data_IF_726373565190
#
_entry.id   IF_726373565190
#
_cell.length_a   1.000
_cell.length_b   1.000
_cell.length_c   1.000
_cell.angle_alpha   90.00
_cell.angle_beta   90.00
_cell.angle_gamma   90.00
#
_symmetry.space_group_name_H-M   'P 1'
#
loop_
_entity.id
_entity.type
_entity.pdbx_description
1 polymer ?
#
# COMPACT_ATOMS: atom_id res chain seq x y z
N UNK A 1 12.61 2.18 24.49
CA UNK A 1 13.25 0.90 24.71
C UNK A 1 12.54 0.31 23.18
N UNK A 2 12.98 0.84 21.78
CA UNK A 2 12.04 -0.03 20.85
C UNK A 2 12.22 -1.55 20.69
N UNK A 3 13.60 -2.13 21.20
CA UNK A 3 13.97 -3.55 21.55
C UNK A 3 13.06 -4.06 22.61
N UNK A 4 12.59 -3.95 23.58
CA UNK A 4 11.74 -4.17 24.65
C UNK A 4 10.56 -4.52 24.10
N UNK A 5 9.66 -3.25 23.21
CA UNK A 5 8.55 -3.57 23.18
C UNK A 5 8.39 -4.68 22.35
N UNK A 6 9.52 -4.74 20.64
CA UNK A 6 9.56 -5.92 20.13
C UNK A 6 9.51 -7.31 20.69
N UNK A 7 10.71 -7.48 21.56
CA UNK A 7 10.56 -8.64 22.55
C UNK A 7 9.29 -9.20 23.48
N UNK A 8 8.52 -8.11 23.60
CA UNK A 8 7.53 -8.63 24.38
C UNK A 8 6.13 -8.89 22.99
N UNK A 9 6.25 -8.45 22.39
CA UNK A 9 4.71 -9.23 21.21
C UNK A 9 5.88 -9.96 20.20
N UNK A 10 6.58 -10.72 20.19
CA UNK A 10 7.48 -11.61 19.71
C UNK A 10 6.63 -12.97 20.73
N UNK A 11 6.87 -13.13 22.01
CA UNK A 11 5.94 -14.39 22.73
C UNK A 11 4.49 -13.98 22.95
N UNK A 12 3.88 -13.11 22.72
CA UNK A 12 2.68 -13.17 22.54
C UNK A 12 1.55 -14.11 21.61
N UNK A 13 0.62 -14.45 21.99
CA UNK A 13 -0.47 -15.10 21.62
C UNK A 13 -1.01 -14.01 20.63
N UNK A 14 -1.89 -14.62 19.57
CA UNK A 14 -2.82 -13.35 18.66
C UNK A 14 -3.74 -13.37 19.99
N UNK A 15 -4.76 -14.02 20.55
CA UNK A 15 -4.80 -13.48 21.07
C UNK A 15 -5.13 -12.19 22.59
N UNK A 16 -3.50 -12.96 22.94
CA UNK A 16 -3.18 -12.00 24.18
C UNK A 16 -2.89 -10.72 23.64
N UNK A 17 -2.38 -10.35 21.86
CA UNK A 17 -2.56 -9.48 21.60
C UNK A 17 -3.75 -8.47 21.14
N UNK A 18 -4.79 -9.22 21.32
CA UNK A 18 -5.84 -9.16 21.10
C UNK A 18 -6.51 -8.61 22.25
N UNK A 19 -6.48 -8.49 23.45
CA UNK A 19 -6.47 -8.04 24.88
C UNK A 19 -5.72 -7.07 25.20
N UNK A 20 -4.44 -7.36 25.02
CA UNK A 20 -3.70 -5.86 25.03
C UNK A 20 -4.21 -4.38 24.17
N UNK A 21 -4.93 -4.91 23.03
CA UNK A 21 -4.73 -3.80 22.01
C UNK A 21 -6.52 -3.22 22.09
N UNK A 22 -7.45 -3.34 23.46
CA UNK A 22 -8.43 -3.55 24.18
C UNK A 22 -8.14 -1.75 24.52
N UNK A 23 -9.16 -0.98 23.70
CA UNK A 23 -9.05 0.69 24.64
C UNK A 23 -8.22 1.16 23.89
N UNK A 24 -7.52 0.54 22.77
CA UNK A 24 -6.29 1.67 22.70
C UNK A 24 -7.10 2.34 20.63
N UNK A 25 -6.21 3.50 20.69
CA UNK A 25 -6.68 4.17 19.05
C UNK A 25 -5.44 3.76 18.43
N UNK A 26 -5.98 3.15 17.03
CA UNK A 26 -4.78 3.16 16.06
C UNK A 26 -4.78 4.35 14.85
N UNK A 27 -3.95 5.17 14.50
CA UNK A 27 -3.94 6.14 13.12
C UNK A 27 -2.96 5.39 12.02
N UNK A 28 -4.62 5.03 10.89
CA UNK A 28 -4.10 4.93 9.72
C UNK A 28 -3.79 5.80 8.68
N UNK A 29 -2.80 6.19 8.79
CA UNK A 29 -2.26 6.74 7.67
C UNK A 29 -2.64 6.43 5.52
N UNK A 30 -3.11 7.23 5.09
CA UNK A 30 -3.46 6.60 3.69
C UNK A 30 -3.99 7.87 2.76
N UNK A 31 -3.31 7.90 1.33
CA UNK A 31 -4.32 8.81 0.41
C UNK A 31 -5.39 9.88 0.54
N UNK A 32 -6.63 8.86 0.80
CA UNK A 32 -7.71 9.43 1.27
C UNK A 32 -8.32 10.11 -0.12
N UNK A 33 -7.71 9.51 -1.31
CA UNK A 33 -8.38 10.25 -2.37
C UNK A 33 -9.99 9.51 -3.30
N UNK A 34 -10.07 8.70 -2.34
CA UNK A 34 -11.38 7.69 -2.87
C UNK A 34 -12.38 7.65 -1.30
N UNK A 35 -13.35 8.81 -1.91
CA UNK A 35 -14.23 9.21 -0.79
C UNK A 35 -15.29 7.48 -0.68
N UNK A 36 -15.13 6.81 -2.07
CA UNK A 36 -16.40 5.34 -1.52
C UNK A 36 -15.42 4.47 -0.33
N UNK A 37 -13.84 4.55 -0.46
CA UNK A 37 -12.96 3.95 0.20
C UNK A 37 -13.01 4.39 1.55
N UNK A 38 -12.69 5.65 1.81
CA UNK A 38 -12.93 6.48 2.85
C UNK A 38 -14.12 6.36 3.91
N UNK A 39 -15.07 6.55 3.25
CA UNK A 39 -16.59 6.11 4.38
C UNK A 39 -16.66 4.33 4.51
N UNK A 40 -16.26 3.87 3.92
CA UNK A 40 -16.02 2.17 4.00
C UNK A 40 -15.46 2.28 5.56
N UNK A 41 -13.83 2.61 5.66
CA UNK A 41 -13.59 2.40 6.44
C UNK A 41 -13.48 3.69 7.83
N UNK A 42 -13.45 4.80 7.86
CA UNK A 42 -14.60 5.59 8.91
C UNK A 42 -16.32 4.92 9.42
N UNK A 43 -17.03 4.64 8.21
CA UNK A 43 -17.97 4.10 8.96
C UNK A 43 -18.17 2.41 9.33
N UNK A 44 -18.12 1.91 8.29
CA UNK A 44 -17.88 0.26 8.51
C UNK A 44 -16.92 -0.56 9.11
N UNK A 45 -15.77 -0.26 8.91
CA UNK A 45 -14.26 -0.85 9.05
C UNK A 45 -14.03 -0.66 10.69
N UNK A 46 -14.34 1.30 11.28
CA UNK A 46 -13.67 1.88 12.40
C UNK A 46 -15.08 1.01 13.41
N UNK A 47 -16.46 1.12 12.91
CA UNK A 47 -17.26 0.53 13.35
C UNK A 47 -17.08 -1.05 14.03
N UNK A 48 -16.74 -1.53 13.10
CA UNK A 48 -16.58 -3.15 13.20
C UNK A 48 -15.18 -3.36 14.73
N UNK A 49 -14.13 -2.43 14.48
CA UNK A 49 -12.91 -2.71 14.85
C UNK A 49 -13.15 -2.21 16.70
N UNK A 50 -14.03 -0.86 16.40
CA UNK A 50 -14.48 -0.79 18.23
C UNK A 50 -15.75 -1.42 18.86
N UNK A 51 -16.56 -2.02 17.78
CA UNK A 51 -17.51 -3.17 18.61
C UNK A 51 -17.17 -4.16 18.87
N UNK A 52 -16.15 -5.01 18.20
CA UNK A 52 -15.80 -6.35 18.11
C UNK A 52 -14.08 -6.43 19.16
N UNK A 53 -13.60 -5.34 18.99
CA UNK A 53 -12.07 -5.29 19.46
C UNK A 53 -11.87 -4.40 20.87
N UNK A 54 -12.71 -3.31 20.85
CA UNK A 54 -12.68 -2.36 21.64
C UNK A 54 -11.47 -1.10 20.96
N UNK A 55 -10.90 -1.19 19.56
CA UNK A 55 -10.20 -0.40 19.07
C UNK A 55 -10.44 0.89 18.03
N UNK A 56 -10.18 1.87 18.44
CA UNK A 56 -10.95 2.97 17.95
C UNK A 56 -9.83 3.20 16.95
N UNK A 57 -10.59 3.50 15.77
CA UNK A 57 -9.50 3.54 14.21
C UNK A 57 -9.80 4.97 13.84
N UNK A 58 -8.55 5.85 13.60
CA UNK A 58 -8.00 6.95 13.66
C UNK A 58 -7.34 7.12 12.06
N UNK A 59 -8.65 7.06 10.82
CA UNK A 59 -8.10 7.73 9.50
C UNK A 59 -7.49 8.68 9.15
N UNK A 60 -6.21 9.21 8.88
CA UNK A 60 -5.57 10.36 8.06
C UNK A 60 -5.28 10.04 7.21
N UNK A 61 -5.78 11.13 6.44
CA UNK A 61 -5.57 11.45 5.08
C UNK A 61 -4.45 12.21 4.75
N UNK A 62 -2.95 11.60 4.03
CA UNK A 62 -1.94 12.24 4.06
C UNK A 62 -1.17 11.86 2.97
N UNK A 63 -0.64 12.32 1.91
CA UNK A 63 0.44 11.81 0.75
C UNK A 63 1.63 11.40 1.67
N UNK A 64 1.92 10.21 0.81
CA UNK A 64 2.88 9.38 0.91
C UNK A 64 4.09 10.02 1.48
N UNK A 65 4.90 11.03 0.76
CA UNK A 65 5.82 11.86 1.01
C UNK A 65 5.84 12.52 2.21
N UNK A 66 4.85 13.06 2.72
CA UNK A 66 4.58 13.59 3.94
C UNK A 66 4.46 12.96 4.72
N UNK A 67 3.83 11.68 4.98
CA UNK A 67 3.81 10.17 5.87
C UNK A 67 5.56 9.94 5.89
N UNK A 68 6.01 9.59 5.36
CA UNK A 68 7.46 9.05 5.37
C UNK A 68 8.31 10.65 5.58
N UNK A 69 8.04 11.67 5.56
CA UNK A 69 8.75 12.80 6.30
C UNK A 69 8.69 13.06 7.78
N UNK A 70 7.36 12.97 8.05
CA UNK A 70 6.70 12.52 9.19
C UNK A 70 7.40 11.67 10.21
N UNK A 71 7.40 10.17 9.86
CA UNK A 71 7.94 8.97 10.40
C UNK A 71 9.33 9.66 10.80
N UNK A 72 10.17 9.96 9.53
CA UNK A 72 11.61 10.23 9.52
C UNK A 72 11.93 11.34 10.54
N UNK A 73 11.06 12.63 10.57
CA UNK A 73 11.40 13.42 11.64
C UNK A 73 10.77 12.47 13.42
N UNK A 74 9.89 11.82 13.37
CA UNK A 74 9.83 11.31 14.63
C UNK A 74 10.94 10.49 14.83
N UNK A 75 11.53 9.39 14.02
CA UNK A 75 12.63 8.78 14.07
C UNK A 75 13.95 9.71 14.37
N UNK A 76 14.33 11.05 13.71
CA UNK A 76 15.43 12.05 14.15
C UNK A 76 15.23 12.37 15.46
N UNK A 77 13.99 12.63 15.86
CA UNK A 77 13.78 13.08 17.19
C UNK A 77 13.68 12.07 18.50
N UNK A 78 13.75 10.74 18.29
CA UNK A 78 14.06 9.81 18.94
C UNK A 78 12.66 9.38 19.90
N UNK A 79 11.63 9.87 19.46
CA UNK A 79 10.19 9.81 19.66
C UNK A 79 9.76 8.31 19.95
N UNK A 80 9.24 7.62 21.00
CA UNK A 80 9.01 6.51 21.13
C UNK A 80 7.91 5.92 21.52
N UNK A 81 6.89 6.79 21.14
CA UNK A 81 5.86 7.06 20.93
C UNK A 81 5.25 7.74 20.06
N UNK A 82 5.40 7.19 18.70
CA UNK A 82 5.01 7.85 17.37
C UNK A 82 3.66 8.47 17.09
N UNK A 83 3.64 9.03 15.97
CA UNK A 83 1.90 9.48 15.62
C UNK A 83 1.37 8.56 14.89
N UNK A 84 2.46 7.69 14.30
CA UNK A 84 2.28 6.47 13.16
C UNK A 84 1.80 5.29 13.61
N UNK A 85 1.26 4.84 13.21
CA UNK A 85 0.55 3.26 13.81
C UNK A 85 0.85 2.25 12.74
N UNK A 86 0.11 3.29 11.80
CA UNK A 86 0.20 1.93 10.59
C UNK A 86 -0.18 2.89 9.35
N UNK A 87 0.59 2.49 8.13
CA UNK A 87 0.25 3.35 7.15
C UNK A 87 0.14 2.35 5.69
N UNK A 88 -1.16 3.20 4.51
CA UNK A 88 -0.96 2.30 3.49
C UNK A 88 0.33 2.79 2.62
N UNK A 89 1.14 1.82 2.25
CA UNK A 89 2.37 2.32 1.27
C UNK A 89 2.35 1.22 0.23
N UNK A 90 3.18 1.48 -0.94
CA UNK A 90 3.65 0.46 -1.83
C UNK A 90 5.16 0.68 -2.50
N UNK A 91 5.39 0.11 -3.33
CA UNK A 91 6.49 0.33 -4.74
C UNK A 91 7.90 0.78 -3.96
N UNK A 92 8.71 1.98 -4.53
CA UNK A 92 9.26 2.95 -3.90
C UNK A 92 9.42 3.33 -2.65
N UNK A 93 8.38 3.56 -1.86
CA UNK A 93 7.85 4.32 -0.90
C UNK A 93 8.09 3.17 0.51
N UNK A 94 7.47 2.18 -0.08
CA UNK A 94 7.86 1.11 0.65
C UNK A 94 9.10 0.45 0.88
N UNK A 95 9.72 -0.08 -0.12
CA UNK A 95 11.38 -0.12 -0.37
C UNK A 95 12.58 1.12 0.30
N UNK A 96 12.14 2.03 0.22
CA UNK A 96 12.99 3.13 1.13
C UNK A 96 12.59 2.90 2.60
N UNK A 97 11.48 2.79 2.91
CA UNK A 97 10.84 2.82 4.60
C UNK A 97 11.44 1.74 5.03
N UNK A 98 11.49 0.20 4.47
CA UNK A 98 12.16 -0.63 4.72
C UNK A 98 13.78 -0.24 4.56
N UNK A 99 14.24 -0.31 3.84
CA UNK A 99 15.91 -0.09 3.84
C UNK A 99 16.26 0.98 4.59
N UNK A 100 15.39 2.26 5.47
CA UNK A 100 16.10 3.04 6.05
C UNK A 100 15.74 2.81 7.37
N UNK A 101 14.97 1.36 7.88
CA UNK A 101 14.46 0.90 9.07
C UNK A 101 13.23 1.66 9.87
N UNK A 102 12.64 1.95 8.76
CA UNK A 102 11.30 2.90 9.19
C UNK A 102 9.78 1.96 9.71
N UNK A 103 10.27 0.78 9.28
CA UNK A 103 9.01 -0.71 9.24
C UNK A 103 8.93 -1.21 10.37
N UNK A 104 8.22 -1.31 11.00
CA UNK A 104 7.94 -2.43 12.19
C UNK A 104 7.78 -3.52 11.38
N UNK A 105 8.69 -4.72 11.71
CA UNK A 105 8.84 -6.11 11.16
C UNK A 105 9.61 -7.23 11.46
N UNK A 106 9.60 -8.40 10.64
CA UNK A 106 8.77 -9.27 10.09
C UNK A 106 7.49 -9.17 10.88
N UNK A 107 5.95 -9.06 10.40
CA UNK A 107 4.70 -9.15 11.51
C UNK A 107 3.56 -10.31 10.74
N UNK A 108 3.80 -10.45 9.54
CA UNK A 108 2.87 -11.38 8.81
C UNK A 108 2.46 -12.59 9.26
N UNK A 109 3.96 -13.29 9.92
CA UNK A 109 3.98 -14.96 10.39
C UNK A 109 3.00 -14.74 11.47
N UNK A 110 2.76 -13.48 12.03
CA UNK A 110 1.77 -13.28 13.77
C UNK A 110 0.56 -13.07 12.95
N UNK A 111 0.25 -13.35 11.96
CA UNK A 111 -1.46 -13.07 11.41
C UNK A 111 -2.33 -14.34 11.24
N UNK A 112 -3.14 -14.75 12.21
CA UNK A 112 -3.91 -16.01 11.51
C UNK A 112 -4.25 -16.11 10.46
N UNK A 113 -4.68 -14.84 9.75
CA UNK A 113 -5.49 -14.83 8.75
C UNK A 113 -4.86 -14.51 7.48
N UNK A 114 -3.58 -14.36 7.48
CA UNK A 114 -2.39 -13.89 6.72
C UNK A 114 -2.50 -15.51 6.14
N UNK A 115 -1.76 -16.34 7.25
CA UNK A 115 -1.84 -17.96 6.71
C UNK A 115 -3.24 -18.77 6.09
N UNK A 116 -4.38 -18.42 6.48
CA UNK A 116 -5.68 -19.07 6.17
C UNK A 116 -6.46 -18.28 4.65
N UNK A 117 -5.99 -17.33 4.87
CA UNK A 117 -6.70 -16.75 3.72
C UNK A 117 -5.54 -16.11 2.65
N UNK A 118 -4.39 -16.41 2.64
CA UNK A 118 -3.36 -15.49 1.30
C UNK A 118 -2.11 -16.62 1.37
N UNK A 119 -2.13 -16.30 -0.33
CA UNK A 119 -1.17 -17.83 -0.69
C UNK A 119 0.32 -16.88 -0.55
N UNK A 120 0.48 -17.01 0.88
CA UNK A 120 2.04 -16.70 0.89
C UNK A 120 3.54 -16.76 0.44
N UNK A 121 3.04 -17.76 -0.40
CA UNK A 121 4.23 -17.96 -1.64
C UNK A 121 3.91 -17.28 -2.66
N UNK A 122 2.86 -17.11 -2.99
CA UNK A 122 2.67 -16.41 -4.12
C UNK A 122 3.63 -14.85 -4.42
N UNK A 123 4.19 -14.64 -5.53
CA UNK A 123 4.74 -13.70 -5.86
C UNK A 123 3.95 -12.50 -5.85
N UNK A 124 2.83 -12.05 -6.32
CA UNK A 124 2.00 -11.32 -5.89
C UNK A 124 1.86 -10.94 -4.44
N UNK A 125 2.09 -12.02 -3.32
CA UNK A 125 2.18 -11.53 -2.18
C UNK A 125 4.00 -11.27 -1.80
N UNK A 126 4.53 -11.78 -2.56
CA UNK A 126 6.17 -11.92 -1.30
C UNK A 126 6.85 -10.75 -2.16
N UNK A 127 6.79 -9.92 -2.55
CA UNK A 127 6.96 -9.25 -3.83
C UNK A 127 6.20 -7.54 -3.80
N UNK A 128 6.43 -6.75 -3.61
CA UNK A 128 6.06 -5.50 -3.86
C UNK A 128 6.92 -4.62 -4.77
N UNK A 129 6.44 -4.53 -6.40
CA UNK A 129 7.28 -4.08 -7.16
C UNK A 129 8.63 -4.51 -7.80
N UNK A 130 8.74 -5.79 -7.62
CA UNK A 130 9.95 -6.30 -7.93
C UNK A 130 10.56 -6.54 -6.61
N UNK A 131 10.36 -6.09 -5.13
CA UNK A 131 11.07 -5.79 -4.21
C UNK A 131 10.72 -6.65 -2.92
N UNK A 132 11.72 -8.04 -2.58
CA UNK A 132 10.78 -8.87 -1.48
C UNK A 132 10.27 -8.26 -0.11
N UNK A 133 8.99 -8.35 0.71
CA UNK A 133 8.74 -8.14 1.44
C UNK A 133 9.04 -8.09 2.56
N UNK A 134 9.34 -9.28 2.53
CA UNK A 134 9.89 -10.44 3.78
C UNK A 134 9.40 -10.53 5.45
N UNK A 135 7.75 -10.27 4.99
CA UNK A 135 7.13 -10.27 6.45
C UNK A 135 6.71 -8.63 6.97
N UNK A 136 7.17 -7.27 6.16
CA UNK A 136 6.83 -6.30 6.71
C UNK A 136 5.95 -5.80 6.15
N UNK A 137 5.43 -6.35 5.33
CA UNK A 137 3.88 -5.63 4.64
C UNK A 137 3.04 -6.75 4.70
N UNK A 138 1.34 -6.33 4.99
CA UNK A 138 0.53 -7.45 4.32
C UNK A 138 -0.47 -6.62 3.28
N UNK A 139 -1.27 -7.26 2.45
CA UNK A 139 -1.99 -7.61 1.29
C UNK A 139 -3.20 -6.55 1.96
N UNK A 140 -3.03 -5.44 1.30
CA UNK A 140 -4.56 -4.91 1.56
C UNK A 140 -5.46 -5.61 0.11
N UNK A 141 -4.96 -5.30 -1.18
CA UNK A 141 -5.92 -5.66 -2.75
C UNK A 141 -4.81 -5.79 -3.69
N UNK A 142 -5.73 -6.08 -4.43
CA UNK A 142 -4.57 -6.23 -5.42
C UNK A 142 -5.43 -5.42 -6.54
N UNK A 143 -4.84 -4.51 -7.33
CA UNK A 143 -5.30 -3.87 -8.61
C UNK A 143 -4.20 -3.79 -9.88
N UNK A 144 -4.89 -3.78 -11.00
CA UNK A 144 -4.06 -3.66 -11.96
C UNK A 144 -4.25 -2.24 -13.07
N UNK A 145 -3.23 -1.55 -13.63
CA UNK A 145 -3.75 -1.01 -14.88
C UNK A 145 -4.10 -1.15 -15.81
N UNK A 146 -5.51 -0.57 -16.25
CA UNK A 146 -6.07 -1.15 -16.96
C UNK A 146 -5.93 0.50 -18.22
N UNK A 147 -6.20 0.33 -19.41
CA UNK A 147 -6.13 0.97 -20.32
C UNK A 147 -7.96 1.67 -20.70
N UNK A 148 -8.50 2.52 -20.48
CA UNK A 148 -10.23 2.59 -20.71
C UNK A 148 -10.02 3.47 -22.21
N UNK A 149 -10.98 3.52 -22.73
CA UNK A 149 -11.19 3.87 -24.36
C UNK A 149 -12.95 4.19 -24.47
N UNK A 150 -13.15 4.64 -25.10
CA UNK A 150 -14.82 4.77 -25.63
C UNK A 150 -14.99 4.61 -26.77
N UNK A 151 -15.26 3.43 -26.58
CA UNK A 151 -15.63 2.44 -27.89
C UNK A 151 -16.62 3.68 -29.14
N UNK A 152 -17.42 4.34 -28.38
CA UNK A 152 -18.19 5.35 -29.45
C UNK A 152 -17.17 6.31 -30.48
N UNK A 153 -15.85 6.11 -29.27
CA UNK A 153 -15.05 7.62 -30.33
C UNK A 153 -13.70 6.60 -30.88
N UNK A 154 -13.41 5.49 -30.43
CA UNK A 154 -11.86 4.99 -30.70
C UNK A 154 -12.48 3.38 -30.83
N UNK A 155 -13.35 3.14 -31.79
CA UNK A 155 -13.71 2.05 -32.15
C UNK A 155 -12.31 0.70 -31.87
N UNK A 156 -11.57 0.95 -32.69
CA UNK A 156 -10.09 0.16 -32.83
C UNK A 156 -9.59 0.54 -32.19
N UNK A 157 -9.70 0.01 -30.76
CA UNK A 157 -8.59 0.19 -29.78
C UNK A 157 -7.03 -0.79 -29.98
N UNK A 158 -6.40 0.13 -29.76
CA UNK A 158 -4.83 -0.61 -29.35
C UNK A 158 -4.71 -1.43 -28.57
N UNK A 159 -4.11 -2.74 -29.20
CA UNK A 159 -4.25 -3.53 -27.93
C UNK A 159 -2.56 -4.69 -27.65
N UNK A 160 -1.55 -3.34 -27.98
CA UNK A 160 -0.12 -3.78 -27.62
C UNK A 160 0.38 -1.83 -27.78
N UNK A 161 1.57 -2.10 -27.26
CA UNK A 161 2.37 -0.93 -27.34
C UNK A 161 2.72 -0.54 -28.65
N UNK A 162 3.01 -1.32 -29.69
CA UNK A 162 3.51 -1.30 -31.17
C UNK A 162 1.76 -0.45 -31.58
N UNK A 163 1.16 -0.97 -31.41
CA UNK A 163 -0.37 -0.20 -31.97
C UNK A 163 -0.91 1.10 -31.47
N UNK A 164 -0.44 1.08 -30.06
CA UNK A 164 -0.39 2.34 -29.02
C UNK A 164 0.45 3.04 -29.81
N UNK A 165 1.30 2.93 -29.76
CA UNK A 165 2.61 4.06 -30.65
C UNK A 165 2.05 4.38 -32.14
N UNK A 166 1.52 3.58 -33.05
CA UNK A 166 0.81 3.36 -34.31
C UNK A 166 -0.33 4.58 -34.14
N UNK A 167 -0.73 4.22 -32.87
CA UNK A 167 -2.29 5.45 -32.78
C UNK A 167 -2.06 6.73 -32.57
N UNK A 168 -1.00 6.79 -31.37
CA UNK A 168 -0.86 7.96 -30.66
C UNK A 168 0.19 9.22 -32.27
N UNK A 169 0.94 8.70 -33.46
CA UNK A 169 1.19 8.76 -34.46
C UNK A 169 0.01 9.76 -35.46
N UNK A 170 -0.88 8.80 -35.41
CA UNK A 170 -1.97 9.07 -36.34
C UNK A 170 -3.00 9.79 -35.29
N UNK A 171 -2.58 10.34 -34.31
CA UNK A 171 -3.85 11.10 -33.55
C UNK A 171 -3.52 12.20 -32.53
N UNK A 172 -2.79 13.08 -32.48
CA UNK A 172 -1.27 13.74 -32.28
C UNK A 172 -2.13 14.80 -31.41
N UNK A 173 -2.49 14.24 -29.64
CA UNK A 173 -3.04 14.97 -28.69
C UNK A 173 -4.03 14.42 -27.97
N UNK A 174 -4.71 13.51 -28.69
CA UNK A 174 -5.75 12.28 -28.05
C UNK A 174 -5.27 11.01 -27.24
N UNK A 175 -3.87 11.20 -26.84
CA UNK A 175 -3.52 10.66 -26.07
C UNK A 175 -2.77 10.84 -25.23
N UNK A 176 -3.19 10.71 -23.52
CA UNK A 176 -2.54 11.14 -22.47
C UNK A 176 -2.37 10.00 -21.48
N UNK A 177 -1.25 10.62 -20.43
CA UNK A 177 -1.16 9.75 -19.40
C UNK A 177 -0.31 11.09 -18.45
N UNK A 178 0.01 10.37 -17.05
CA UNK A 178 0.38 10.93 -16.04
C UNK A 178 1.90 11.25 -16.00
N UNK A 179 2.72 12.42 -15.97
CA UNK A 179 3.60 12.41 -16.21
C UNK A 179 4.38 12.07 -15.07
N UNK A 180 5.93 11.32 -15.02
CA UNK A 180 6.61 10.61 -14.44
C UNK A 180 7.07 12.11 -12.74
N UNK A 181 7.08 11.67 -11.68
CA UNK A 181 7.01 10.48 -10.93
C UNK A 181 5.39 10.27 -10.42
N UNK A 182 4.76 10.28 -10.76
CA UNK A 182 3.18 10.12 -10.69
C UNK A 182 3.13 8.42 -11.03
N UNK A 183 2.39 8.16 -9.72
CA UNK A 183 2.31 6.21 -9.49
C UNK A 183 1.50 6.01 -10.94
N UNK A 184 0.85 6.57 -11.51
CA UNK A 184 -0.06 5.52 -12.13
C UNK A 184 0.88 5.81 -13.77
N UNK A 185 1.38 6.67 -14.07
CA UNK A 185 2.57 7.11 -15.36
C UNK A 185 3.54 6.32 -15.13
N UNK A 186 4.28 5.99 -13.96
CA UNK A 186 5.13 5.22 -13.76
C UNK A 186 5.16 3.80 -13.62
N UNK A 187 3.74 3.27 -13.59
CA UNK A 187 3.44 2.11 -14.17
C UNK A 187 2.85 1.81 -15.30
N UNK A 188 2.37 2.72 -15.89
CA UNK A 188 2.14 2.61 -17.56
C UNK A 188 3.33 2.84 -18.29
N UNK A 189 4.30 3.25 -18.21
CA UNK A 189 5.57 4.00 -18.82
C UNK A 189 6.28 2.14 -18.36
N UNK A 190 6.35 1.55 -17.02
CA UNK A 190 6.81 0.17 -16.78
C UNK A 190 6.25 -1.06 -17.48
N UNK A 191 4.92 -0.95 -17.66
CA UNK A 191 4.13 -1.82 -18.16
C UNK A 191 4.58 -2.05 -20.01
N UNK A 192 4.51 -0.45 -20.66
CA UNK A 192 5.50 -0.82 -21.88
C UNK A 192 6.54 -0.89 -21.93
N UNK A 193 7.62 -0.84 -21.27
CA UNK A 193 8.71 -1.27 -21.31
C UNK A 193 9.40 -3.26 -20.94
N UNK A 194 7.91 -3.27 -20.03
CA UNK A 194 8.00 -4.98 -19.88
C UNK A 194 7.61 -5.47 -21.38
N UNK A 195 6.78 -5.09 -21.77
CA UNK A 195 6.07 -5.40 -22.87
C UNK A 195 7.24 -5.18 -24.30
N UNK A 196 7.50 -4.64 -24.44
CA UNK A 196 8.97 -4.33 -25.47
C UNK A 196 10.01 -4.85 -25.29
N UNK A 197 10.49 -5.14 -23.87
CA UNK A 197 12.12 -5.52 -23.64
C UNK A 197 11.84 -6.97 -22.93
N UNK A 198 10.75 -7.47 -22.64
CA UNK A 198 10.27 -8.70 -21.82
C UNK A 198 10.74 -8.24 -20.56
N UNK A 199 10.14 -9.28 -19.41
CA UNK A 199 10.34 -9.24 -17.88
C UNK A 199 11.43 -9.68 -17.04
#
# INVERSE_FOLDING_TARGET
>A
DTDSRRSGLENMTFDQMKEEAKGTTVTFYGWGGDEKLNRWLDDEFARVMKEKYDITMERVPMDIDQVLSQLTGEIQAGEKDGSIDMIWINGENFRSAKENNMLYGPFTDKLPNFSDYVDGESEDVTMDFAYPIEGYEAPYGKAQLVMVADLAVTPDVPESAGELKEFVEKNPGKVTYPALPDFTGSAFVRNIIYEICGS
#
